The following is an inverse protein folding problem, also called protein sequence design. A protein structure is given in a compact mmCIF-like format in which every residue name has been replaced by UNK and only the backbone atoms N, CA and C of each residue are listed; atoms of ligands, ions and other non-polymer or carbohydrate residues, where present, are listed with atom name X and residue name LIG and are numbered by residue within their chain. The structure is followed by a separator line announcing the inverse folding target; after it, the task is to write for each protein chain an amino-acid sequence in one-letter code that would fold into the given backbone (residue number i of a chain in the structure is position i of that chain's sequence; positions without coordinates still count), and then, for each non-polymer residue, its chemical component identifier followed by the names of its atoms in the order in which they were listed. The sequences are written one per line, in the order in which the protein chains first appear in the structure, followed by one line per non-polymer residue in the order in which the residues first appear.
data_IF_068414120846
#
_entry.id   IF_068414120846
#
_cell.length_a   1.000
_cell.length_b   1.000
_cell.length_c   1.000
_cell.angle_alpha   90.00
_cell.angle_beta   90.00
_cell.angle_gamma   90.00
#
_symmetry.space_group_name_H-M   'P 1'
#
loop_
_entity.id
_entity.type
_entity.pdbx_description
1 polymer ?
#
# COMPACT_ATOMS: atom_id res chain seq x y z
N UNK A 1 -0.84 -13.76 -2.16
CA UNK A 1 -1.45 -12.19 -1.83
C UNK A 1 -2.60 -11.60 -2.80
N UNK A 2 -1.91 -11.56 -3.81
CA UNK A 2 -3.22 -10.73 -4.96
C UNK A 2 -4.43 -11.55 -4.97
N UNK A 3 -4.62 -13.08 -5.89
CA UNK A 3 -5.55 -13.93 -5.24
C UNK A 3 -6.58 -14.20 -4.37
N UNK A 4 -5.67 -13.58 -3.16
CA UNK A 4 -6.58 -13.51 -1.93
C UNK A 4 -7.54 -12.30 -1.53
N UNK A 5 -6.53 -10.71 -2.42
CA UNK A 5 -7.52 -9.61 -2.78
C UNK A 5 -8.60 -9.76 -3.11
N UNK A 6 -8.24 -10.26 -5.12
CA UNK A 6 -9.27 -10.58 -6.34
C UNK A 6 -10.54 -11.53 -5.67
N UNK A 7 -10.73 -12.79 -4.40
CA UNK A 7 -11.50 -13.32 -4.46
C UNK A 7 -12.28 -12.60 -3.00
N UNK A 8 -11.38 -12.20 -2.18
CA UNK A 8 -12.17 -10.87 -0.96
C UNK A 8 -12.79 -9.46 -1.31
N UNK A 9 -12.36 -8.82 -2.59
CA UNK A 9 -12.78 -7.77 -2.97
C UNK A 9 -13.59 -8.00 -4.05
N UNK A 10 -13.93 -9.00 -5.33
CA UNK A 10 -14.58 -9.03 -5.99
C UNK A 10 -13.63 -8.67 -7.19
N UNK A 11 -12.74 -8.83 -7.78
CA UNK A 11 -12.06 -8.70 -8.44
C UNK A 11 -11.52 -6.99 -8.94
N UNK A 12 -11.37 -6.25 -7.92
CA UNK A 12 -11.23 -4.84 -7.48
C UNK A 12 -9.94 -4.58 -8.36
N UNK A 13 -10.17 -3.52 -9.46
CA UNK A 13 -8.82 -2.44 -10.19
C UNK A 13 -8.01 -2.39 -8.73
N UNK A 14 -6.94 -2.09 -9.40
CA UNK A 14 -5.70 -2.25 -8.32
C UNK A 14 -4.39 -1.50 -9.07
N UNK A 15 -4.19 -0.48 -8.15
CA UNK A 15 -2.70 -0.10 -8.30
C UNK A 15 -1.77 -0.53 -7.66
N UNK A 16 0.06 -0.69 -8.07
CA UNK A 16 0.63 -1.69 -7.60
C UNK A 16 1.95 -0.33 -7.74
N UNK A 17 2.11 -0.44 -6.64
CA UNK A 17 3.63 0.71 -6.44
C UNK A 17 4.96 0.16 -5.55
N UNK A 18 5.82 0.61 -6.62
CA UNK A 18 7.35 0.25 -5.67
C UNK A 18 7.85 1.18 -5.31
N UNK A 19 8.14 1.01 -3.76
CA UNK A 19 9.08 2.25 -3.16
C UNK A 19 10.06 1.39 -3.16
N UNK A 20 11.46 1.83 -3.77
CA UNK A 20 12.69 2.02 -4.14
C UNK A 20 13.18 3.19 -3.51
N UNK A 21 14.48 3.33 -3.20
CA UNK A 21 15.37 4.04 -2.33
C UNK A 21 15.14 4.99 -3.55
N UNK A 22 15.85 6.81 -3.34
CA UNK A 22 16.13 7.44 -4.17
C UNK A 22 17.56 7.50 -4.75
N UNK A 23 17.72 8.23 -5.76
CA UNK A 23 18.59 8.10 -7.15
C UNK A 23 19.90 8.79 -6.00
N UNK A 24 20.80 7.95 -5.83
CA UNK A 24 22.37 8.07 -4.82
C UNK A 24 22.90 9.05 -5.71
N UNK A 25 22.51 9.86 -5.96
CA UNK A 25 23.60 11.10 -6.36
C UNK A 25 24.12 11.34 -5.11
N UNK A 26 25.56 11.31 -4.97
CA UNK A 26 26.25 11.88 -4.42
C UNK A 26 26.49 13.06 -4.17
N UNK A 27 25.41 14.11 -2.87
CA UNK A 27 25.17 15.16 -2.58
C UNK A 27 26.01 15.31 -1.26
N UNK A 28 26.51 16.52 -1.06
CA UNK A 28 27.21 17.09 0.21
C UNK A 28 26.10 16.91 1.53
N UNK A 29 26.11 16.49 2.71
CA UNK A 29 25.62 16.27 3.49
C UNK A 29 23.83 15.64 3.15
N UNK A 30 23.97 14.48 2.72
CA UNK A 30 22.46 14.00 2.12
C UNK A 30 22.49 12.31 2.32
N UNK A 31 21.60 11.75 2.64
CA UNK A 31 21.46 10.35 2.53
C UNK A 31 22.41 9.21 2.57
N UNK A 32 23.01 9.55 3.95
CA UNK A 32 24.50 9.18 4.54
C UNK A 32 24.09 7.89 5.48
N UNK A 33 22.71 8.20 5.97
CA UNK A 33 22.11 6.85 6.86
C UNK A 33 21.06 6.23 5.94
N UNK A 34 21.04 6.21 4.83
CA UNK A 34 20.31 5.64 3.45
C UNK A 34 20.05 4.28 3.28
N UNK A 35 21.01 3.30 3.78
CA UNK A 35 20.86 1.88 4.16
C UNK A 35 20.27 1.38 4.83
N UNK A 36 20.06 2.52 6.33
CA UNK A 36 19.81 1.71 7.73
C UNK A 36 18.09 2.64 7.63
N UNK A 37 17.98 3.55 7.52
CA UNK A 37 16.69 4.39 7.31
C UNK A 37 15.86 3.61 6.32
N UNK A 38 15.90 3.06 4.93
CA UNK A 38 14.97 2.71 4.37
C UNK A 38 14.80 1.25 3.85
N UNK A 39 14.30 0.73 3.83
CA UNK A 39 13.63 -0.81 3.62
C UNK A 39 12.82 -0.16 2.32
N UNK A 40 13.23 -1.22 1.10
CA UNK A 40 12.38 -0.93 -0.47
C UNK A 40 10.71 -2.00 0.29
N UNK A 41 9.80 -1.99 -0.12
CA UNK A 41 8.74 -2.80 -0.42
C UNK A 41 7.53 -2.33 -1.34
N UNK A 42 6.62 -3.33 -1.41
CA UNK A 42 5.28 -2.70 -2.27
C UNK A 42 4.05 -2.48 -1.81
N UNK A 43 3.84 -1.21 -2.48
CA UNK A 43 2.36 -1.19 -2.03
C UNK A 43 1.28 -1.83 -2.99
N UNK A 44 0.22 -2.67 -2.49
CA UNK A 44 -0.92 -3.04 -3.48
C UNK A 44 -2.03 -2.16 -2.99
N UNK A 45 -2.77 -1.07 -3.80
CA UNK A 45 -3.83 -0.39 -2.94
C UNK A 45 -5.48 -0.99 -4.19
N UNK A 46 -6.33 -1.89 -3.71
CA UNK A 46 -7.27 -1.92 -4.21
C UNK A 46 -8.28 -0.84 -4.24
N UNK A 47 -8.79 -0.75 -5.44
CA UNK A 47 -10.01 0.72 -5.39
C UNK A 47 -11.17 0.53 -5.42
N UNK A 48 -11.32 0.28 -4.21
CA UNK A 48 -12.84 0.00 -3.05
C UNK A 48 -13.51 1.30 -3.16
N UNK A 49 -13.39 2.47 -3.13
CA UNK A 49 -14.16 3.87 -3.48
C UNK A 49 -13.58 4.89 -3.99
N UNK A 50 -14.11 6.16 -4.65
CA UNK A 50 -14.03 7.09 -4.45
C UNK A 50 -13.58 8.13 -3.18
N UNK A 51 -12.28 8.73 -3.92
CA UNK A 51 -12.11 9.83 -2.64
C UNK A 51 -13.10 10.89 -2.77
N UNK A 52 -13.29 11.72 -1.63
CA UNK A 52 -14.23 12.30 -1.49
C UNK A 52 -13.44 14.01 -1.57
N UNK A 53 -14.30 14.99 -1.28
CA UNK A 53 -13.93 16.61 -1.62
C UNK A 53 -12.54 16.64 -0.03
N UNK A 54 -13.05 15.86 1.07
CA UNK A 54 -11.66 16.23 2.09
C UNK A 54 -10.76 15.28 1.94
N UNK A 55 -10.90 14.51 1.18
CA UNK A 55 -9.31 13.68 0.71
C UNK A 55 -8.49 14.01 0.12
N UNK A 56 -8.97 14.63 -0.73
CA UNK A 56 -8.90 15.32 -2.23
C UNK A 56 -7.87 16.87 -1.94
N UNK A 57 -8.90 17.65 -0.83
CA UNK A 57 -8.60 18.46 -0.28
C UNK A 57 -7.40 18.57 0.85
N UNK A 58 -7.12 17.56 1.20
CA UNK A 58 -6.43 17.76 2.99
C UNK A 58 -5.41 16.94 2.61
N UNK A 59 -5.39 15.85 1.93
CA UNK A 59 -3.97 14.71 1.53
C UNK A 59 -4.40 13.69 2.53
N UNK A 60 -5.30 13.79 3.20
CA UNK A 60 -5.48 13.18 4.60
C UNK A 60 -6.64 11.55 4.06
N UNK A 61 -6.33 10.27 4.64
CA UNK A 61 -7.12 9.23 4.09
C UNK A 61 -8.28 8.51 4.87
N UNK A 62 -9.08 8.64 4.71
CA UNK A 62 -10.09 7.69 5.94
C UNK A 62 -10.39 6.52 6.01
N UNK A 63 -9.96 5.50 6.35
CA UNK A 63 -10.02 3.90 6.58
C UNK A 63 -11.67 3.67 7.39
N UNK A 64 -12.42 2.96 6.41
CA UNK A 64 -13.31 2.30 7.26
C UNK A 64 -13.27 1.18 7.69
N UNK A 65 -11.96 0.16 7.68
CA UNK A 65 -11.53 -0.98 8.22
C UNK A 65 -10.37 -0.56 8.73
N UNK A 66 -10.02 -1.29 9.68
CA UNK A 66 -8.59 -1.45 10.67
C UNK A 66 -7.58 -2.10 9.83
N UNK A 67 -6.66 -1.79 10.13
CA UNK A 67 -5.89 -2.80 9.88
C UNK A 67 -5.51 -3.85 10.44
N UNK A 68 -6.27 -4.08 11.67
CA UNK A 68 -6.30 -5.57 11.99
C UNK A 68 -7.36 -6.40 11.51
N UNK A 69 -8.55 -5.88 11.09
CA UNK A 69 -9.74 -6.30 10.60
C UNK A 69 -9.34 -6.82 9.04
N UNK A 70 -8.71 -5.65 8.26
CA UNK A 70 -8.13 -6.13 6.70
C UNK A 70 -7.29 -7.27 6.91
N UNK A 71 -6.27 -7.37 7.74
CA UNK A 71 -4.98 -8.52 7.81
C UNK A 71 -6.32 -9.87 8.32
N UNK A 72 -6.79 -9.97 8.91
CA UNK A 72 -7.79 -11.09 9.81
C UNK A 72 -8.90 -11.18 8.51
N UNK A 73 -9.10 -10.60 7.66
CA UNK A 73 -10.02 -11.05 6.54
C UNK A 73 -9.23 -11.21 5.39
N UNK A 74 -7.90 -11.10 5.59
CA UNK A 74 -7.15 -11.22 4.44
C UNK A 74 -6.44 -13.14 4.89
N UNK A 75 -6.39 -13.17 5.67
CA UNK A 75 -5.96 -14.40 6.45
C UNK A 75 -7.30 -15.87 6.67
N UNK A 76 -8.40 -14.96 6.52
CA UNK A 76 -9.67 -16.31 6.51
C UNK A 76 -9.72 -16.40 4.90
N UNK A 77 -9.37 -15.97 4.00
CA UNK A 77 -9.14 -16.16 2.52
C UNK A 77 -8.43 -17.16 1.99
N UNK A 78 -9.46 -18.56 1.97
CA UNK A 78 -8.50 -19.48 1.15
C UNK A 78 -7.50 -19.77 0.39
N UNK A 79 -6.39 -19.63 -0.05
CA UNK A 79 -5.97 -19.95 -1.25
C UNK A 79 -6.56 -21.22 -1.92
N UNK A 80 -7.84 -21.27 -1.78
CA UNK A 80 -8.61 -22.16 -2.78
C UNK A 80 -7.94 -22.41 -4.08
N UNK A 81 -7.66 -24.11 -4.47
CA UNK A 81 -7.08 -24.39 -5.56
C UNK A 81 -7.07 -24.03 -6.92
#
# INVERSE_FOLDING_TARGET
MLRKLRRLLNEPPYNYIIHTAPIRIPRRNQWHTLGEDFHWHIEVMPRVRRLSGFELGSGMYTLSTSPEDAAKYLQEVSDGD
#
